data_IF_219731568977
#
_entry.id   IF_219731568977
#
_cell.length_a   1.000
_cell.length_b   1.000
_cell.length_c   1.000
_cell.angle_alpha   90.00
_cell.angle_beta   90.00
_cell.angle_gamma   90.00
#
_symmetry.space_group_name_H-M   'P 1'
#
loop_
_entity.id
_entity.type
_entity.pdbx_description
1 polymer ?
#
# COMPACT_ATOMS: atom_id res chain seq x y z
N UNK A 1 0.04 -13.50 5.09
CA UNK A 1 0.77 -13.96 3.76
C UNK A 1 2.10 -13.71 3.54
N UNK A 2 2.68 -14.66 3.56
CA UNK A 2 4.55 -14.30 3.16
C UNK A 2 3.77 -14.18 1.89
N UNK A 3 4.91 -13.08 0.66
CA UNK A 3 4.71 -13.38 -0.98
C UNK A 3 6.14 -14.52 -0.92
N UNK A 4 5.70 -15.27 -1.86
CA UNK A 4 6.56 -16.56 -2.20
C UNK A 4 6.77 -15.85 -3.90
N UNK A 5 6.51 -14.96 -4.67
CA UNK A 5 6.90 -14.57 -6.08
C UNK A 5 6.03 -15.68 -7.32
N UNK A 6 5.71 -16.43 -6.89
CA UNK A 6 4.88 -17.78 -7.87
C UNK A 6 3.64 -17.26 -8.48
N UNK A 7 2.99 -16.11 -7.95
CA UNK A 7 1.92 -16.06 -8.77
C UNK A 7 1.56 -15.33 -9.72
N UNK A 8 1.13 -15.29 -11.01
CA UNK A 8 0.86 -14.67 -12.19
C UNK A 8 0.54 -13.28 -11.75
N UNK A 9 0.99 -12.65 -12.64
CA UNK A 9 -0.04 -11.03 -12.18
C UNK A 9 -1.00 -10.70 -12.34
N UNK A 10 -1.99 -11.55 -12.91
CA UNK A 10 -3.55 -11.57 -13.23
C UNK A 10 -3.77 -11.72 -11.46
N UNK A 11 -3.29 -12.57 -11.25
CA UNK A 11 -3.90 -13.06 -9.43
C UNK A 11 -3.19 -12.39 -8.58
N UNK A 12 -2.19 -11.56 -8.20
CA UNK A 12 -1.47 -10.80 -7.68
C UNK A 12 -2.22 -9.39 -7.58
N UNK A 13 -2.80 -8.92 -8.93
CA UNK A 13 -3.47 -7.82 -9.10
C UNK A 13 -5.04 -8.21 -8.53
N UNK A 14 -5.89 -9.24 -8.92
CA UNK A 14 -6.57 -9.50 -8.47
C UNK A 14 -7.05 -9.54 -6.80
N UNK A 15 -6.15 -10.26 -5.98
CA UNK A 15 -5.79 -10.19 -4.54
C UNK A 15 -5.08 -8.65 -4.00
N UNK A 16 -4.55 -8.39 -4.42
CA UNK A 16 -4.71 -6.70 -3.92
C UNK A 16 -5.68 -5.85 -4.11
N UNK A 17 -6.82 -6.23 -5.66
CA UNK A 17 -7.96 -5.61 -5.45
C UNK A 17 -8.94 -5.96 -4.09
N UNK A 18 -8.91 -7.34 -3.66
CA UNK A 18 -9.86 -8.32 -3.14
C UNK A 18 -9.53 -7.75 -1.43
N UNK A 19 -8.49 -7.58 -1.10
CA UNK A 19 -7.80 -7.51 0.32
C UNK A 19 -8.12 -5.90 0.38
N UNK A 20 -7.54 -4.77 -0.68
CA UNK A 20 -8.22 -3.59 -0.18
C UNK A 20 -9.52 -3.06 -0.27
N UNK A 21 -10.59 -3.76 -0.74
CA UNK A 21 -11.49 -4.17 -0.27
C UNK A 21 -12.40 -4.38 0.57
N UNK A 22 -11.68 -5.23 1.14
CA UNK A 22 -12.57 -6.04 2.91
C UNK A 22 -12.14 -4.91 3.47
N UNK A 23 -10.57 -4.64 3.46
CA UNK A 23 -10.02 -3.65 4.80
C UNK A 23 -11.00 -2.12 4.73
N UNK A 24 -11.32 -1.64 3.34
CA UNK A 24 -12.37 -0.98 3.50
C UNK A 24 -13.89 -1.10 4.15
N UNK A 25 -14.53 -2.14 3.72
CA UNK A 25 -15.88 -2.89 4.45
C UNK A 25 -15.49 -3.02 5.76
N UNK A 26 -14.26 -3.63 6.29
CA UNK A 26 -13.80 -3.37 7.72
C UNK A 26 -13.95 -2.42 8.25
N UNK A 27 -13.60 -1.58 7.84
CA UNK A 27 -13.19 0.09 8.32
C UNK A 27 -15.04 0.79 8.30
N UNK A 28 -15.52 0.44 7.41
CA UNK A 28 -17.26 1.01 7.42
C UNK A 28 -17.54 0.64 8.64
N UNK A 29 -17.38 -1.03 8.59
CA UNK A 29 -17.95 -1.01 10.29
C UNK A 29 -17.70 -0.73 11.78
N UNK A 30 -16.13 0.00 11.57
CA UNK A 30 -16.32 0.74 12.77
C UNK A 30 -15.48 2.28 12.74
N UNK A 31 -17.05 3.05 12.69
CA UNK A 31 -17.17 4.40 12.55
C UNK A 31 -16.88 4.93 13.81
N UNK A 32 -16.83 4.54 14.96
CA UNK A 32 -16.58 5.58 16.18
C UNK A 32 -15.07 6.18 16.27
N UNK A 33 -14.08 5.64 15.70
CA UNK A 33 -12.69 6.57 15.51
C UNK A 33 -12.11 5.67 16.56
N UNK A 34 -12.17 4.25 16.52
CA UNK A 34 -11.50 3.24 17.61
C UNK A 34 -9.67 3.53 16.41
N UNK A 35 -9.10 3.61 16.06
CA UNK A 35 -7.59 3.27 15.55
C UNK A 35 -7.14 4.61 16.43
N UNK A 36 -7.76 5.80 17.08
CA UNK A 36 -7.17 6.70 18.11
C UNK A 36 -6.72 6.37 19.24
N UNK A 37 -7.35 5.13 19.47
CA UNK A 37 -7.16 4.29 20.88
C UNK A 37 -5.87 3.80 20.72
N UNK A 38 -5.11 2.79 19.80
CA UNK A 38 -3.80 2.25 19.85
C UNK A 38 -3.44 3.67 19.35
N UNK A 39 -2.32 3.34 20.17
CA UNK A 39 -0.56 4.07 19.71
C UNK A 39 0.41 2.98 19.37
N UNK A 40 1.33 3.03 18.45
CA UNK A 40 2.62 2.02 18.11
C UNK A 40 3.71 3.06 17.97
N UNK A 41 5.01 2.60 18.38
CA UNK A 41 6.05 3.69 18.27
C UNK A 41 7.15 3.47 16.61
N UNK A 42 6.82 4.58 15.88
CA UNK A 42 7.40 4.50 14.78
C UNK A 42 8.85 5.20 14.71
N UNK A 43 9.79 3.93 14.57
CA UNK A 43 11.38 4.50 14.78
C UNK A 43 11.52 5.29 13.08
N UNK A 44 11.02 5.34 12.29
CA UNK A 44 11.07 5.34 11.15
C UNK A 44 11.35 7.02 10.84
N UNK A 45 12.50 7.61 10.68
CA UNK A 45 12.67 9.01 10.81
C UNK A 45 12.26 10.21 11.75
N UNK A 46 12.00 9.35 12.90
CA UNK A 46 11.89 10.02 14.21
C UNK A 46 10.51 10.62 14.25
N UNK A 47 9.28 9.97 13.79
CA UNK A 47 8.24 10.09 13.62
C UNK A 47 7.61 9.96 15.05
N UNK A 48 8.09 9.35 16.06
CA UNK A 48 7.22 9.13 17.66
C UNK A 48 6.61 8.63 17.66
N UNK A 49 5.41 8.56 18.07
CA UNK A 49 4.23 7.74 18.30
C UNK A 49 2.95 7.99 17.30
N UNK A 50 2.46 7.12 16.68
CA UNK A 50 1.25 7.40 15.86
C UNK A 50 0.25 6.50 16.13
N UNK A 51 -0.69 7.11 15.94
CA UNK A 51 -2.32 6.04 15.76
C UNK A 51 -2.13 5.16 14.83
N UNK A 52 -3.22 4.16 14.66
CA UNK A 52 -3.29 3.06 13.92
C UNK A 52 -4.16 3.81 12.19
N UNK A 53 -5.13 4.92 12.40
CA UNK A 53 -5.48 5.89 11.48
C UNK A 53 -4.67 6.38 10.42
N UNK A 54 -3.13 6.95 11.57
CA UNK A 54 -1.77 7.67 10.84
C UNK A 54 -1.09 6.49 10.41
N UNK A 55 -1.11 5.10 10.64
CA UNK A 55 -0.33 4.19 10.40
C UNK A 55 -0.96 3.62 8.91
N UNK A 56 -2.16 3.59 8.90
CA UNK A 56 -2.79 3.26 7.62
C UNK A 56 -2.91 4.37 6.41
N UNK A 57 -2.61 5.40 7.28
CA UNK A 57 -2.56 6.77 6.31
C UNK A 57 -0.80 6.40 5.28
N UNK A 58 -0.33 6.54 6.46
CA UNK A 58 1.17 5.79 5.79
C UNK A 58 1.17 4.73 4.76
N UNK A 59 0.60 3.98 4.99
CA UNK A 59 0.58 2.35 4.21
C UNK A 59 0.20 2.91 3.22
N UNK A 60 -1.33 3.46 2.88
CA UNK A 60 -1.29 4.17 1.30
C UNK A 60 -0.55 5.02 0.76
N UNK A 61 0.53 5.89 1.28
CA UNK A 61 1.10 6.60 0.74
C UNK A 61 2.58 5.85 0.41
N UNK A 62 2.94 4.70 1.61
CA UNK A 62 4.24 3.95 0.88
C UNK A 62 3.87 3.14 -0.67
N UNK A 63 2.47 2.05 -0.36
CA UNK A 63 2.40 1.59 -1.82
C UNK A 63 1.88 2.33 -2.82
N UNK A 64 1.13 3.96 -2.41
CA UNK A 64 1.33 4.97 -3.67
C UNK A 64 2.55 5.43 -4.29
N UNK A 65 3.85 5.82 -3.84
CA UNK A 65 5.33 5.73 -4.08
C UNK A 65 5.55 4.38 -4.68
N UNK A 66 5.44 2.86 -4.24
CA UNK A 66 6.03 2.11 -5.00
C UNK A 66 5.48 1.79 -6.55
N UNK A 67 4.03 2.46 -6.24
CA UNK A 67 3.33 2.23 -7.98
C UNK A 67 3.87 3.08 -8.62
N UNK A 68 3.78 4.23 -8.49
CA UNK A 68 5.06 5.20 -9.17
C UNK A 68 6.30 4.76 -9.79
N UNK A 69 6.95 4.36 -8.63
CA UNK A 69 8.11 3.58 -8.90
C UNK A 69 8.06 2.50 -10.66
N UNK A 70 7.37 1.83 -10.16
CA UNK A 70 6.64 0.85 -11.03
C UNK A 70 6.23 1.41 -12.49
N UNK A 71 5.69 2.68 -12.56
CA UNK A 71 4.90 3.83 -13.57
C UNK A 71 6.25 4.13 -14.42
N UNK A 72 7.58 4.83 -13.24
CA UNK A 72 8.38 5.41 -13.95
C UNK A 72 9.50 4.14 -14.72
N UNK A 73 9.46 3.07 -14.81
CA UNK A 73 10.01 1.79 -15.00
C UNK A 73 9.54 1.76 -16.43
N UNK A 74 7.92 1.99 -16.07
CA UNK A 74 7.29 1.63 -17.43
C UNK A 74 7.03 2.61 -18.53
N UNK A 75 7.78 3.85 -18.23
CA UNK A 75 7.92 4.94 -18.86
C UNK A 75 9.93 5.07 -19.82
N UNK A 76 10.36 4.36 -18.78
CA UNK A 76 11.57 4.32 -19.15
C UNK A 76 11.80 3.42 -20.58
N UNK A 77 11.18 2.43 -20.27
CA UNK A 77 11.15 1.19 -21.05
C UNK A 77 10.73 1.72 -22.30
N UNK A 78 9.52 2.29 -22.52
CA UNK A 78 8.72 2.80 -23.54
C UNK A 78 9.52 3.73 -24.40
N UNK A 79 10.41 4.46 -23.67
CA UNK A 79 11.65 5.39 -24.33
C UNK A 79 12.37 4.65 -25.11
N UNK A 80 13.56 3.58 -24.33
CA UNK A 80 14.14 3.02 -24.96
C UNK A 80 13.62 2.63 -26.66
N UNK A 81 12.45 1.89 -26.02
CA UNK A 81 11.79 1.00 -27.75
C UNK A 81 11.72 2.15 -29.04
N UNK A 82 11.36 3.23 -28.41
CA UNK A 82 10.80 4.43 -29.38
C UNK A 82 12.24 5.20 -30.35
N UNK A 83 13.28 4.95 -29.32
CA UNK A 83 14.71 5.11 -29.99
C UNK A 83 15.36 3.82 -30.75
N UNK A 84 14.94 3.00 -30.63
CA UNK A 84 15.53 1.89 -31.90
C UNK A 84 14.71 1.78 -32.42
#
# INVERSE_FOLDING_TARGET
>A
MEPKGEKPLSEVKALLKEQINECKGILNEIPNGEGTLYKTTMTVNDLGKIDVYQYIYFLCQHAKRHISQMQNVQEEFSRFKDAE
#
